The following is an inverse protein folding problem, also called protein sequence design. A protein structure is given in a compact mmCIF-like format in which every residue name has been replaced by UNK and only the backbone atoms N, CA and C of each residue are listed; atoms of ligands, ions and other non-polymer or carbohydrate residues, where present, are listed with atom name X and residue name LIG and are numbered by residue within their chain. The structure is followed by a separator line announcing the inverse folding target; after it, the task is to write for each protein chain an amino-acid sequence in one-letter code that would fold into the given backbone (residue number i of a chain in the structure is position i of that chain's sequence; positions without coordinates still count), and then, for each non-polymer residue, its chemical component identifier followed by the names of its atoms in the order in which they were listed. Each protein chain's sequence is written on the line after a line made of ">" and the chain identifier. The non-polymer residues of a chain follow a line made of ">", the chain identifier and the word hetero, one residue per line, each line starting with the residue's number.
data_IF_521888861749
#
_entry.id   IF_521888861749
#
_cell.length_a   1.000
_cell.length_b   1.000
_cell.length_c   1.000
_cell.angle_alpha   90.00
_cell.angle_beta   90.00
_cell.angle_gamma   90.00
#
_symmetry.space_group_name_H-M   'P 1'
#
loop_
_entity.id
_entity.type
_entity.pdbx_description
1 polymer ?
#
# COMPACT_ATOMS: atom_id res chain seq x y z
N UNK A 1 11.57 12.34 -29.77
CA UNK A 1 11.88 11.61 -30.80
C UNK A 1 11.76 10.26 -30.72
N UNK A 2 10.85 9.55 -32.05
CA UNK A 2 10.12 8.64 -31.58
C UNK A 2 10.83 6.98 -31.40
N UNK A 3 11.80 7.08 -31.30
CA UNK A 3 12.45 5.98 -31.43
C UNK A 3 12.61 5.91 -29.71
N UNK A 4 12.83 7.04 -29.07
CA UNK A 4 13.33 7.05 -27.66
C UNK A 4 11.36 7.02 -26.97
N UNK A 5 10.53 7.35 -27.46
CA UNK A 5 9.56 6.75 -27.57
C UNK A 5 9.31 5.42 -27.37
N UNK A 6 9.57 4.52 -28.58
CA UNK A 6 9.56 3.45 -28.82
C UNK A 6 10.54 2.16 -27.30
N UNK A 7 11.49 3.16 -27.09
CA UNK A 7 12.36 2.55 -26.68
C UNK A 7 12.00 2.93 -24.69
N UNK A 8 10.92 3.68 -24.51
CA UNK A 8 10.39 3.70 -23.55
C UNK A 8 8.91 3.14 -22.96
N UNK A 9 8.30 2.94 -24.49
CA UNK A 9 7.27 1.99 -24.45
C UNK A 9 7.31 0.54 -24.16
N UNK A 10 8.36 0.23 -24.74
CA UNK A 10 9.27 -1.42 -24.62
C UNK A 10 9.51 -1.70 -22.99
N UNK A 11 10.23 -0.99 -22.32
CA UNK A 11 10.87 -0.77 -20.92
C UNK A 11 9.79 -0.43 -19.86
N UNK A 12 8.57 0.44 -20.48
CA UNK A 12 8.18 0.48 -19.42
C UNK A 12 6.74 -0.21 -19.64
N UNK A 13 6.32 -0.83 -20.84
CA UNK A 13 5.26 -1.95 -20.70
C UNK A 13 4.12 -1.20 -19.97
N UNK A 14 3.73 0.05 -20.22
CA UNK A 14 2.48 0.25 -19.67
C UNK A 14 1.03 -0.53 -19.78
N UNK A 15 0.02 -0.59 -18.94
CA UNK A 15 -1.14 -1.04 -19.14
C UNK A 15 -2.06 -0.64 -20.32
N UNK A 16 -1.94 0.95 -19.38
CA UNK A 16 -2.73 2.08 -20.41
C UNK A 16 -1.80 3.20 -20.58
N UNK A 17 -2.20 3.62 -21.76
CA UNK A 17 -1.47 4.87 -22.33
C UNK A 17 -2.30 6.04 -22.78
N UNK A 18 -2.34 7.13 -21.28
CA UNK A 18 -3.05 8.13 -22.02
C UNK A 18 -2.42 9.31 -22.51
N UNK A 19 -3.12 9.99 -23.58
CA UNK A 19 -2.53 10.79 -24.50
C UNK A 19 -3.85 12.01 -24.54
N UNK A 20 -3.08 13.15 -25.35
CA UNK A 20 -4.38 14.28 -26.00
C UNK A 20 -5.07 13.69 -27.02
N UNK A 21 -6.17 14.17 -26.74
CA UNK A 21 -6.83 13.84 -27.96
C UNK A 21 -6.96 14.95 -29.47
N UNK A 22 -6.04 15.92 -28.70
CA UNK A 22 -5.86 17.61 -29.18
C UNK A 22 -4.88 17.22 -30.33
N UNK A 23 -4.12 16.03 -30.30
CA UNK A 23 -2.61 16.05 -30.94
C UNK A 23 -3.14 14.25 -31.73
N UNK A 24 -1.88 14.20 -32.86
CA UNK A 24 -1.93 13.22 -34.10
C UNK A 24 -0.32 12.38 -33.03
N UNK A 25 -1.21 11.07 -33.08
CA UNK A 25 0.30 10.44 -32.45
C UNK A 25 0.63 9.79 -33.42
N UNK A 26 1.81 9.84 -33.08
CA UNK A 26 2.47 7.69 -34.08
C UNK A 26 1.95 6.73 -33.95
N UNK A 27 1.93 5.60 -35.23
CA UNK A 27 1.28 4.60 -35.07
C UNK A 27 1.20 3.67 -34.15
N UNK A 28 2.99 4.05 -33.48
CA UNK A 28 3.05 2.92 -31.98
C UNK A 28 2.01 3.55 -30.64
N UNK A 29 1.94 4.25 -30.92
CA UNK A 29 0.97 4.83 -29.40
C UNK A 29 -0.21 4.51 -29.60
N UNK A 30 -1.39 4.70 -30.97
CA UNK A 30 -2.37 4.39 -31.64
C UNK A 30 -2.68 3.17 -31.78
N UNK A 31 -1.85 1.67 -31.56
CA UNK A 31 -1.68 1.02 -31.67
C UNK A 31 -1.85 -0.27 -30.95
N UNK A 32 -1.33 0.47 -29.22
CA UNK A 32 -1.22 0.13 -28.06
C UNK A 32 -2.68 -0.39 -27.47
N UNK A 33 -2.80 -1.35 -27.05
CA UNK A 33 -3.92 -2.05 -26.62
C UNK A 33 -5.06 -1.22 -25.57
N UNK A 34 -4.04 -0.71 -25.03
CA UNK A 34 -4.09 0.15 -23.46
C UNK A 34 -4.26 2.20 -24.10
N UNK A 35 -4.38 2.32 -25.63
CA UNK A 35 -4.50 3.55 -25.62
C UNK A 35 -5.96 3.89 -25.45
N UNK A 36 -5.56 5.22 -24.72
CA UNK A 36 -6.55 6.09 -23.98
C UNK A 36 -6.56 7.40 -24.19
N UNK A 37 -7.56 7.89 -25.45
CA UNK A 37 -7.34 9.59 -25.41
C UNK A 37 -8.06 10.18 -24.49
N UNK A 38 -7.85 11.44 -23.92
CA UNK A 38 -8.41 12.37 -22.99
C UNK A 38 -8.46 13.77 -23.51
N UNK A 39 -9.54 14.99 -23.11
CA UNK A 39 -9.94 15.71 -23.79
C UNK A 39 -8.05 16.88 -23.35
N UNK A 40 -8.27 17.35 -24.35
CA UNK A 40 -6.71 18.06 -24.02
C UNK A 40 -7.10 19.28 -23.04
N UNK A 41 -8.05 19.60 -22.53
CA UNK A 41 -8.33 20.91 -21.21
C UNK A 41 -7.58 19.65 -20.01
N UNK A 42 -7.53 18.68 -20.03
CA UNK A 42 -6.84 17.65 -18.96
C UNK A 42 -5.56 17.81 -18.85
N UNK A 43 -4.95 18.23 -19.98
CA UNK A 43 -3.53 18.50 -20.20
C UNK A 43 -2.98 19.95 -20.28
N UNK A 44 -3.82 20.63 -19.39
CA UNK A 44 -3.54 21.89 -18.98
C UNK A 44 -2.45 22.07 -17.88
N UNK A 45 -1.64 22.88 -18.41
CA UNK A 45 -0.35 22.99 -17.44
C UNK A 45 -0.88 23.84 -16.09
N UNK A 46 -1.58 24.92 -15.66
CA UNK A 46 -2.12 25.68 -14.79
C UNK A 46 -2.82 24.37 -14.00
N UNK A 47 -3.80 23.52 -14.29
CA UNK A 47 -4.64 22.43 -13.65
C UNK A 47 -3.79 21.48 -13.15
N UNK A 48 -3.12 21.23 -14.10
CA UNK A 48 -2.26 20.17 -13.69
C UNK A 48 -1.04 20.57 -12.26
N UNK A 49 0.10 21.61 -12.68
CA UNK A 49 0.13 21.88 -11.26
C UNK A 49 -0.39 22.59 -9.90
N UNK A 50 -1.87 22.92 -9.94
CA UNK A 50 -2.57 23.50 -8.81
C UNK A 50 -2.96 21.91 -7.99
N UNK A 51 -2.75 20.45 -9.10
CA UNK A 51 -3.18 19.50 -8.91
C UNK A 51 -2.32 18.50 -8.27
N UNK A 52 -1.13 18.53 -8.46
CA UNK A 52 0.58 18.46 -8.20
C UNK A 52 0.55 19.21 -6.58
N UNK A 53 0.49 20.07 -6.51
CA UNK A 53 0.68 21.17 -5.53
C UNK A 53 -0.10 20.38 -4.05
N UNK A 54 -1.07 20.55 -4.16
CA UNK A 54 -2.26 20.08 -3.57
C UNK A 54 -2.17 18.69 -3.40
N UNK A 55 -1.68 17.47 -4.22
CA UNK A 55 -1.68 16.22 -4.02
C UNK A 55 -0.75 15.74 -2.85
N UNK A 56 0.29 17.03 -2.90
CA UNK A 56 1.93 16.67 -2.17
C UNK A 56 2.09 17.42 -0.92
N UNK A 57 0.92 18.58 -0.80
CA UNK A 57 0.91 19.81 -0.24
C UNK A 57 2.26 20.61 -0.03
N UNK A 58 2.83 20.75 -0.82
CA UNK A 58 3.95 21.41 -1.20
C UNK A 58 3.23 22.82 -1.53
N UNK A 59 4.75 23.71 -1.51
CA UNK A 59 4.27 25.14 -1.84
C UNK A 59 3.92 25.48 -3.59
N UNK A 60 5.46 25.19 -4.03
CA UNK A 60 5.78 25.30 -5.18
C UNK A 60 5.97 23.71 -5.96
N UNK A 61 6.54 23.60 -7.43
CA UNK A 61 6.96 22.50 -7.95
C UNK A 61 8.65 22.69 -8.23
N UNK A 62 9.19 23.98 -7.93
CA UNK A 62 10.56 24.06 -8.19
C UNK A 62 11.35 23.87 -7.13
N UNK A 63 11.30 23.25 -5.69
CA UNK A 63 11.91 22.38 -5.24
C UNK A 63 11.90 21.01 -5.59
N UNK A 64 10.97 20.73 -6.55
CA UNK A 64 11.25 19.47 -7.33
C UNK A 64 11.84 19.08 -8.48
N UNK A 65 12.54 19.94 -8.98
CA UNK A 65 13.42 20.61 -10.36
C UNK A 65 12.36 20.71 -11.47
N UNK A 66 10.90 20.66 -11.02
CA UNK A 66 9.97 20.63 -12.82
C UNK A 66 9.58 22.27 -13.19
N UNK A 67 10.50 23.58 -12.60
CA UNK A 67 10.37 24.27 -13.06
C UNK A 67 10.25 24.93 -14.68
N UNK A 68 11.06 24.08 -15.47
CA UNK A 68 10.83 23.86 -16.83
C UNK A 68 10.48 23.03 -17.82
N UNK A 69 9.57 21.83 -17.38
CA UNK A 69 9.04 20.75 -17.82
C UNK A 69 7.76 20.99 -17.95
N UNK A 70 7.08 21.88 -18.54
CA UNK A 70 5.40 22.23 -18.12
C UNK A 70 4.97 20.68 -19.15
N UNK A 71 5.30 20.23 -20.16
CA UNK A 71 4.87 18.79 -20.37
C UNK A 71 4.98 17.57 -19.61
N UNK A 72 5.77 17.52 -18.60
CA UNK A 72 5.99 16.66 -17.68
C UNK A 72 4.71 16.95 -16.62
N UNK A 73 4.67 17.95 -16.46
CA UNK A 73 3.99 18.37 -15.41
C UNK A 73 2.45 18.26 -15.46
N UNK A 74 2.09 18.56 -17.53
CA UNK A 74 1.12 18.48 -17.61
C UNK A 74 0.42 16.93 -18.01
N UNK A 75 1.11 16.42 -18.43
CA UNK A 75 1.49 14.66 -18.40
C UNK A 75 1.10 13.79 -16.89
N UNK A 76 2.08 14.64 -15.93
CA UNK A 76 2.01 14.13 -14.31
C UNK A 76 0.86 14.68 -13.84
N UNK A 77 0.06 15.46 -14.21
CA UNK A 77 -1.36 15.98 -13.57
C UNK A 77 -2.25 15.32 -14.05
N UNK A 78 -2.37 15.01 -15.49
CA UNK A 78 -3.38 14.53 -16.28
C UNK A 78 -3.54 12.91 -15.67
N UNK A 79 -2.46 12.23 -15.43
CA UNK A 79 -2.14 10.90 -14.81
C UNK A 79 -2.49 10.67 -13.47
N UNK A 80 -2.16 12.03 -12.89
CA UNK A 80 -2.67 11.64 -11.07
C UNK A 80 -4.81 12.16 -11.43
N UNK A 81 -5.07 12.79 -11.83
CA UNK A 81 -6.10 12.78 -12.17
C UNK A 81 -7.03 11.82 -12.81
N UNK A 82 -6.42 11.24 -13.86
CA UNK A 82 -7.09 9.56 -14.43
C UNK A 82 -7.25 8.54 -12.97
N UNK A 83 -6.20 8.74 -12.38
CA UNK A 83 -6.50 7.87 -11.70
C UNK A 83 -7.03 8.20 -10.13
N UNK A 84 -7.13 9.26 -9.64
CA UNK A 84 -8.49 9.34 -8.61
C UNK A 84 -9.49 9.23 -8.92
N UNK A 85 -9.75 9.60 -10.39
CA UNK A 85 -11.14 9.41 -10.98
C UNK A 85 -11.40 7.83 -11.13
N UNK A 86 -10.84 6.79 -11.30
CA UNK A 86 -10.49 5.61 -11.22
C UNK A 86 -10.78 5.08 -10.03
N UNK A 87 -9.84 5.74 -9.14
CA UNK A 87 -9.53 4.90 -7.88
C UNK A 87 -10.78 5.39 -6.80
N UNK A 88 -11.50 6.45 -7.34
CA UNK A 88 -12.21 6.81 -6.06
C UNK A 88 -11.73 7.72 -4.95
N UNK A 89 -10.90 7.86 -4.88
CA UNK A 89 -9.38 8.02 -3.58
C UNK A 89 -8.78 9.38 -3.59
N UNK A 90 -8.08 9.62 -2.89
CA UNK A 90 -7.42 10.83 -2.31
C UNK A 90 -6.27 10.34 -2.82
N UNK A 91 -5.32 8.95 -3.04
CA UNK A 91 -4.09 8.37 -3.87
C UNK A 91 -3.02 8.85 -2.38
N UNK A 92 -3.24 8.57 -0.88
CA UNK A 92 -2.27 9.14 -0.11
C UNK A 92 -0.78 8.85 -0.35
N UNK A 93 -0.50 7.21 -0.87
CA UNK A 93 0.28 6.03 -0.93
C UNK A 93 1.38 6.58 -2.32
N UNK A 94 0.80 7.71 -3.62
CA UNK A 94 1.49 7.94 -4.02
C UNK A 94 2.84 9.55 -3.95
N UNK A 95 3.63 8.70 -4.11
CA UNK A 95 5.04 9.46 -4.01
C UNK A 95 5.37 10.53 -5.15
N UNK A 96 5.58 11.34 -4.30
CA UNK A 96 6.41 12.83 -5.07
C UNK A 96 7.23 12.51 -6.53
N UNK A 97 6.82 12.58 -7.78
CA UNK A 97 7.41 11.92 -8.95
C UNK A 97 8.65 12.34 -9.15
N UNK A 98 9.69 11.83 -9.47
CA UNK A 98 10.76 12.38 -9.63
C UNK A 98 10.90 12.05 -11.03
N UNK A 99 11.78 13.01 -11.38
CA UNK A 99 12.31 13.71 -12.81
C UNK A 99 13.69 12.72 -12.92
N UNK A 100 13.69 11.44 -13.88
CA UNK A 100 14.64 11.21 -14.66
C UNK A 100 15.72 11.64 -15.36
N UNK A 101 16.80 12.12 -15.10
CA UNK A 101 17.74 12.68 -16.28
C UNK A 101 17.64 11.45 -17.32
N UNK A 102 17.78 11.50 -18.68
CA UNK A 102 18.23 10.37 -19.36
C UNK A 102 19.94 10.20 -19.30
N UNK A 103 20.27 11.07 -18.32
CA UNK A 103 22.58 11.50 -18.27
C UNK A 103 22.82 10.50 -17.23
N UNK A 104 21.75 9.96 -16.51
CA UNK A 104 21.86 9.38 -15.21
C UNK A 104 21.52 8.13 -15.21
N UNK A 105 21.62 7.88 -16.51
CA UNK A 105 21.16 6.38 -16.50
C UNK A 105 21.80 5.82 -17.84
N UNK A 106 22.33 4.86 -18.01
CA UNK A 106 22.56 3.82 -19.33
C UNK A 106 21.43 3.90 -20.60
N UNK A 107 21.03 4.33 -21.38
CA UNK A 107 20.23 4.05 -22.28
C UNK A 107 20.20 3.06 -23.28
N UNK A 108 19.26 1.95 -23.11
CA UNK A 108 19.59 0.78 -23.57
C UNK A 108 18.25 0.85 -24.52
N UNK A 109 18.31 0.81 -25.98
CA UNK A 109 17.47 0.84 -26.75
C UNK A 109 16.59 -0.78 -26.57
N UNK A 110 15.37 -0.61 -27.65
CA UNK A 110 14.48 -2.01 -27.48
C UNK A 110 14.98 -2.88 -27.89
N UNK A 111 15.63 -2.77 -29.03
CA UNK A 111 16.39 -4.29 -29.35
C UNK A 111 17.75 -4.82 -29.00
N UNK A 112 18.65 -4.08 -28.62
CA UNK A 112 19.58 -4.15 -27.31
C UNK A 112 18.96 -5.09 -25.95
N UNK A 113 17.77 -4.19 -25.39
CA UNK A 113 16.82 -5.12 -24.50
C UNK A 113 16.57 -6.15 -24.78
N UNK A 114 15.63 -6.44 -25.66
CA UNK A 114 15.05 -7.41 -26.29
C UNK A 114 16.76 -8.71 -26.31
N UNK A 115 17.68 -8.37 -27.41
CA UNK A 115 18.65 -9.50 -27.50
C UNK A 115 19.34 -9.96 -26.44
N UNK A 116 19.13 -8.70 -25.28
CA UNK A 116 19.85 -9.47 -24.15
C UNK A 116 18.91 -9.87 -23.14
N UNK A 117 17.99 -10.13 -23.16
CA UNK A 117 16.95 -11.27 -22.40
C UNK A 117 16.81 -10.32 -21.16
N UNK A 118 16.91 -8.77 -20.78
CA UNK A 118 17.24 -8.73 -19.64
C UNK A 118 16.59 -8.96 -18.75
N UNK A 119 14.56 -9.08 -18.70
CA UNK A 119 13.77 -9.60 -17.93
C UNK A 119 12.28 -9.93 -18.32
N UNK A 120 12.75 -10.46 -19.50
CA UNK A 120 12.13 -10.66 -20.57
C UNK A 120 12.55 -11.99 -21.50
N UNK A 121 12.16 -13.09 -21.61
CA UNK A 121 12.80 -14.24 -23.05
C UNK A 121 12.30 -13.73 -24.06
N UNK A 122 13.16 -13.76 -25.17
CA UNK A 122 12.38 -14.04 -26.57
C UNK A 122 11.43 -15.36 -26.91
N UNK A 123 11.93 -16.24 -26.58
CA UNK A 123 10.98 -17.33 -26.71
C UNK A 123 9.83 -17.48 -25.32
N UNK A 124 9.57 -17.05 -24.84
CA UNK A 124 8.34 -17.05 -23.83
C UNK A 124 8.64 -17.72 -22.64
N UNK A 125 9.74 -18.91 -22.75
CA UNK A 125 10.07 -19.81 -22.10
C UNK A 125 11.88 -19.96 -21.54
N UNK A 126 12.28 -19.14 -21.56
CA UNK A 126 13.43 -18.83 -21.37
C UNK A 126 14.15 -18.47 -19.89
N UNK A 127 15.31 -18.69 -19.39
CA UNK A 127 15.98 -17.80 -18.00
C UNK A 127 16.50 -16.52 -18.71
N UNK A 128 15.72 -15.44 -17.91
CA UNK A 128 16.45 -14.13 -18.31
C UNK A 128 17.48 -13.52 -17.17
N UNK A 129 18.61 -12.91 -17.61
CA UNK A 129 19.41 -12.19 -16.21
C UNK A 129 18.83 -11.54 -15.66
N UNK A 130 17.40 -11.52 -15.34
CA UNK A 130 17.00 -10.88 -13.89
C UNK A 130 16.32 -12.10 -13.47
N UNK A 131 16.39 -13.71 -14.11
CA UNK A 131 15.68 -14.62 -13.23
C UNK A 131 17.37 -15.86 -12.67
N UNK A 132 18.32 -15.39 -13.20
CA UNK A 132 19.42 -15.58 -12.72
C UNK A 132 20.28 -15.24 -11.41
N UNK A 133 19.94 -13.72 -11.14
CA UNK A 133 20.21 -12.84 -10.72
C UNK A 133 19.54 -12.44 -9.51
N UNK A 134 17.79 -13.47 -9.81
CA UNK A 134 16.75 -12.83 -8.79
C UNK A 134 16.91 -14.03 -7.10
N UNK A 135 18.02 -13.39 -6.47
CA UNK A 135 17.74 -14.02 -5.07
C UNK A 135 17.69 -13.36 -3.83
N UNK A 136 16.45 -12.25 -4.31
CA UNK A 136 15.65 -11.04 -3.28
C UNK A 136 15.45 -12.21 -2.43
N UNK A 137 15.51 -11.34 -1.22
CA UNK A 137 14.64 -12.13 0.19
C UNK A 137 13.30 -11.13 0.43
N UNK A 138 12.70 -10.53 -0.72
CA UNK A 138 11.52 -9.75 -0.66
C UNK A 138 11.11 -9.45 -1.86
N UNK A 139 9.40 -9.86 -2.41
CA UNK A 139 9.28 -8.89 -3.45
C UNK A 139 9.66 -7.58 -3.81
N UNK A 140 9.93 -6.60 -2.67
CA UNK A 140 10.23 -4.95 -3.36
C UNK A 140 11.12 -4.92 -3.41
N UNK A 141 12.48 -6.14 -2.91
CA UNK A 141 14.01 -5.93 -3.26
C UNK A 141 13.81 -6.73 -5.21
N UNK A 142 13.17 -7.86 -5.23
CA UNK A 142 12.63 -8.42 -6.66
C UNK A 142 12.40 -7.71 -7.87
N UNK A 143 11.35 -6.16 -7.46
CA UNK A 143 11.01 -5.24 -8.14
C UNK A 143 12.23 -3.89 -8.57
N UNK A 144 13.20 -3.47 -7.40
CA UNK A 144 13.82 -3.00 -7.58
C UNK A 144 15.12 -3.60 -8.00
N UNK A 145 15.22 -4.65 -7.97
CA UNK A 145 16.58 -5.45 -8.80
C UNK A 145 16.32 -5.44 -10.61
N UNK A 146 14.79 -5.34 -10.80
CA UNK A 146 14.41 -5.47 -12.13
C UNK A 146 14.89 -4.04 -12.80
N UNK A 147 14.68 -3.11 -11.87
CA UNK A 147 14.33 -1.59 -12.16
C UNK A 147 16.20 -1.46 -12.48
N UNK A 148 17.03 -1.73 -11.17
CA UNK A 148 18.78 -1.31 -11.74
C UNK A 148 18.88 -2.09 -12.87
N UNK A 149 18.64 -3.54 -13.07
CA UNK A 149 18.69 -4.08 -14.56
C UNK A 149 18.64 -3.32 -15.74
N UNK A 150 17.13 -3.02 -15.56
CA UNK A 150 16.16 -2.24 -16.77
C UNK A 150 16.95 -0.50 -17.24
N UNK A 151 17.50 -0.20 -15.88
CA UNK A 151 18.11 1.32 -15.84
C UNK A 151 19.66 1.31 -15.08
N UNK A 152 20.27 0.76 -15.41
CA UNK A 152 21.99 0.52 -14.85
C UNK A 152 22.21 2.45 -14.74
N UNK A 153 22.86 2.92 -13.80
CA UNK A 153 23.38 3.98 -13.36
C UNK A 153 24.21 4.25 -14.34
N UNK A 154 24.48 5.56 -14.58
CA UNK A 154 26.01 6.47 -15.12
C UNK A 154 27.02 6.89 -13.83
N UNK A 155 26.11 7.33 -12.75
CA UNK A 155 26.91 7.79 -11.63
C UNK A 155 27.41 7.25 -10.69
N UNK A 156 28.97 7.42 -10.95
CA UNK A 156 30.21 6.47 -10.38
C UNK A 156 30.50 6.42 -8.92
N UNK A 157 29.68 7.45 -8.33
CA UNK A 157 29.98 7.93 -7.19
C UNK A 157 28.87 6.44 -6.48
N UNK A 158 27.50 6.46 -7.08
CA UNK A 158 26.30 5.63 -6.93
C UNK A 158 27.12 4.10 -6.92
N UNK A 159 27.70 4.05 -8.03
CA UNK A 159 28.00 2.78 -8.05
C UNK A 159 29.21 2.13 -7.22
N UNK A 160 30.41 2.87 -7.34
CA UNK A 160 30.94 2.64 -5.66
C UNK A 160 30.65 2.36 -4.72
N UNK A 161 29.32 3.27 -3.95
CA UNK A 161 28.97 3.09 -2.91
C UNK A 161 28.37 1.80 -3.12
N UNK A 162 27.77 1.45 -4.15
CA UNK A 162 26.63 -0.01 -4.29
C UNK A 162 28.12 -0.79 -3.81
N UNK A 163 29.31 -1.11 -4.49
CA UNK A 163 30.07 -2.23 -4.74
C UNK A 163 30.58 -2.35 -3.83
N UNK A 164 30.75 -1.23 -2.69
CA UNK A 164 31.62 -0.83 -1.43
C UNK A 164 30.71 -1.72 -0.29
N UNK A 165 29.07 -1.35 -0.52
CA UNK A 165 28.52 -2.39 0.24
C UNK A 165 28.51 -3.88 0.00
N UNK A 166 28.34 -4.15 -1.74
CA UNK A 166 28.54 -5.82 -1.74
C UNK A 166 29.84 -6.46 -1.12
N UNK A 167 31.06 -5.48 -1.14
CA UNK A 167 32.44 -6.24 -0.97
C UNK A 167 31.88 -6.46 0.68
N UNK A 168 31.61 -5.04 1.41
CA UNK A 168 31.46 -5.51 3.08
C UNK A 168 30.46 -6.90 3.49
N UNK A 169 29.53 -7.08 2.73
CA UNK A 169 28.38 -8.43 2.30
C UNK A 169 28.66 -9.26 2.52
N UNK A 170 30.09 -8.93 1.09
CA UNK A 170 30.74 -10.85 0.93
C UNK A 170 31.71 -10.99 1.92
N UNK A 171 32.54 -10.46 3.30
CA UNK A 171 32.91 -10.51 4.03
C UNK A 171 32.51 -10.79 5.14
N UNK A 172 33.06 -11.97 5.75
CA UNK A 172 32.28 -12.42 6.65
C UNK A 172 31.25 -13.42 6.26
N UNK A 173 30.91 -13.52 4.93
CA UNK A 173 29.02 -13.59 4.55
C UNK A 173 28.04 -13.47 4.93
N UNK A 174 28.26 -11.69 5.99
CA UNK A 174 27.09 -11.35 6.20
C UNK A 174 25.98 -11.54 5.84
N UNK A 175 25.93 -11.55 4.22
CA UNK A 175 24.46 -11.66 3.64
C UNK A 175 23.51 -12.68 3.94
N UNK A 176 24.35 -13.92 4.41
CA UNK A 176 23.59 -15.03 4.83
C UNK A 176 22.79 -14.64 6.25
N UNK A 177 22.99 -14.06 6.98
CA UNK A 177 22.59 -13.27 8.45
C UNK A 177 21.51 -12.81 8.07
N UNK A 178 21.67 -11.76 6.93
CA UNK A 178 20.28 -10.98 6.47
C UNK A 178 19.07 -11.33 5.83
N UNK A 179 19.73 -12.75 5.14
CA UNK A 179 18.66 -13.04 4.66
C UNK A 179 17.30 -13.81 5.23
N UNK A 180 17.64 -14.47 6.36
CA UNK A 180 16.02 -15.26 7.21
C UNK A 180 15.29 -13.74 7.42
N UNK A 181 16.39 -12.98 8.38
CA UNK A 181 15.39 -11.72 8.71
C UNK A 181 14.36 -11.50 7.01
N UNK A 182 15.15 -10.35 6.02
CA UNK A 182 14.43 -10.28 4.74
C UNK A 182 12.87 -11.20 4.83
N UNK A 183 13.69 -12.05 4.64
CA UNK A 183 12.41 -13.56 4.22
C UNK A 183 10.67 -13.26 4.87
N UNK A 184 11.50 -13.02 5.96
CA UNK A 184 9.91 -12.50 7.23
C UNK A 184 9.60 -10.98 6.84
N UNK A 185 9.88 -10.34 5.96
CA UNK A 185 9.37 -8.89 5.50
C UNK A 185 8.25 -9.21 4.46
N UNK A 186 6.86 -8.83 4.73
CA UNK A 186 5.87 -9.11 3.42
C UNK A 186 5.98 -8.12 2.43
N UNK A 187 5.23 -7.63 1.78
CA UNK A 187 5.41 -6.61 0.88
C UNK A 187 4.76 -5.42 1.33
N UNK A 188 5.48 -4.94 1.74
CA UNK A 188 4.87 -3.30 2.84
C UNK A 188 4.62 -2.41 1.37
N UNK A 189 4.91 -2.54 0.61
CA UNK A 189 4.39 -1.77 -0.60
C UNK A 189 3.19 -1.56 -1.40
N UNK A 190 2.61 -2.56 -1.07
CA UNK A 190 1.48 -3.16 -1.45
C UNK A 190 0.67 -3.32 -1.08
N UNK A 191 1.14 -3.22 0.47
CA UNK A 191 0.05 -3.60 1.63
C UNK A 191 -0.40 -2.24 1.89
N UNK A 192 0.77 -1.32 1.82
CA UNK A 192 0.40 0.54 2.04
C UNK A 192 -0.10 0.80 1.09
N UNK A 193 -0.49 0.46 -0.70
CA UNK A 193 -0.78 0.77 -1.11
C UNK A 193 -2.52 0.23 -0.97
N UNK A 194 -2.60 -1.50 -0.37
CA UNK A 194 -4.28 -1.28 -0.15
C UNK A 194 -4.71 -0.65 0.79
N UNK A 195 -3.86 -0.04 2.21
CA UNK A 195 -4.35 0.48 2.96
C UNK A 195 -5.21 2.01 2.97
N UNK A 196 -4.33 2.50 2.09
CA UNK A 196 -4.34 4.08 1.30
C UNK A 196 -5.72 3.75 -0.03
N UNK A 197 -6.11 2.57 -0.17
CA UNK A 197 -7.24 2.72 -0.83
C UNK A 197 -8.43 1.47 -0.33
N UNK A 198 -8.16 1.64 1.05
CA UNK A 198 -9.46 0.96 1.87
C UNK A 198 -9.77 -0.41 1.33
N UNK A 199 -8.96 -1.23 1.07
CA UNK A 199 -8.76 -2.87 0.25
C UNK A 199 -8.04 -3.91 1.06
N UNK A 200 -7.07 -3.07 2.25
CA UNK A 200 -6.47 -3.84 2.96
C UNK A 200 -7.41 -5.12 3.61
N UNK A 201 -7.02 -6.07 3.60
CA UNK A 201 -7.62 -7.76 4.25
C UNK A 201 -7.17 -7.19 5.49
N UNK A 202 -7.52 -8.32 6.22
CA UNK A 202 -6.93 -8.55 7.97
C UNK A 202 -5.44 -8.89 8.20
N UNK A 203 -5.67 -10.10 7.08
CA UNK A 203 -3.77 -10.51 6.92
C UNK A 203 -2.93 -9.94 6.49
N UNK A 204 -3.45 -8.89 5.61
CA UNK A 204 -2.64 -7.52 5.28
C UNK A 204 -1.84 -7.23 6.01
N UNK A 205 -2.76 -6.43 7.24
CA UNK A 205 -2.20 -5.77 8.37
C UNK A 205 -1.13 -6.65 9.32
N UNK A 206 -1.83 -7.84 9.40
CA UNK A 206 -0.99 -8.82 10.46
C UNK A 206 0.54 -9.16 10.10
N UNK A 207 0.40 -8.72 8.23
CA UNK A 207 1.71 -9.01 7.99
C UNK A 207 2.37 -7.94 8.07
N UNK A 208 1.76 -6.77 7.63
CA UNK A 208 2.44 -5.66 8.03
C UNK A 208 2.96 -5.32 9.20
N UNK A 209 2.53 -5.78 10.34
CA UNK A 209 2.74 -5.61 11.52
C UNK A 209 4.14 -6.81 12.11
N UNK A 210 4.11 -7.94 11.66
CA UNK A 210 5.43 -8.63 12.03
C UNK A 210 6.33 -8.70 11.26
N UNK A 211 6.30 -7.97 9.76
CA UNK A 211 7.15 -7.28 9.08
C UNK A 211 7.41 -6.05 9.81
N UNK A 212 6.95 -5.15 10.40
CA UNK A 212 7.51 -3.82 10.85
C UNK A 212 8.52 -4.37 12.66
N UNK A 213 8.07 -5.68 13.05
CA UNK A 213 8.64 -6.13 14.62
C UNK A 213 10.09 -6.50 14.14
N UNK A 214 10.04 -7.04 12.48
CA UNK A 214 11.31 -7.67 12.09
C UNK A 214 12.60 -6.19 11.84
N UNK A 215 11.97 -5.81 11.87
CA UNK A 215 13.09 -4.15 11.38
C UNK A 215 13.78 -3.89 12.65
N UNK A 216 13.62 -3.88 13.85
CA UNK A 216 14.92 -3.48 14.62
C UNK A 216 15.99 -4.74 14.57
N UNK A 217 15.34 -5.76 14.41
CA UNK A 217 16.51 -6.85 14.44
C UNK A 217 17.07 -6.86 13.01
N UNK A 218 16.77 -6.63 12.17
CA UNK A 218 17.65 -6.04 10.92
C UNK A 218 18.36 -5.55 10.88
N UNK A 219 18.01 -3.83 11.55
CA UNK A 219 19.07 -2.64 11.79
C UNK A 219 19.98 -3.10 12.46
N UNK A 220 20.22 -4.19 13.92
CA UNK A 220 21.10 -4.81 14.40
C UNK A 220 22.04 -4.90 13.87
N UNK A 221 21.51 -6.01 12.65
CA UNK A 221 22.56 -6.53 11.81
C UNK A 221 23.61 -5.69 10.67
N UNK A 222 22.58 -4.95 10.25
CA UNK A 222 23.06 -4.05 9.61
C UNK A 222 24.21 -2.65 10.07
N UNK A 223 24.13 -2.31 11.06
CA UNK A 223 24.77 -1.67 11.83
C UNK A 223 26.31 -2.11 12.65
N UNK A 224 26.73 -3.45 12.48
CA UNK A 224 27.51 -3.96 12.29
C UNK A 224 28.45 -4.51 11.11
N UNK A 225 27.88 -3.94 9.48
CA UNK A 225 28.11 -4.02 8.64
C UNK A 225 28.89 -2.26 8.41
N UNK A 226 30.37 -2.14 8.39
CA UNK A 226 31.10 -0.57 8.44
C UNK A 226 31.10 -0.59 7.24
N UNK A 227 29.98 -0.39 6.65
CA UNK A 227 30.27 0.28 4.88
C UNK A 227 28.88 1.59 4.58
N UNK A 228 29.20 3.11 4.74
CA UNK A 228 28.61 3.96 4.70
C UNK A 228 27.27 4.21 3.93
N UNK A 229 27.21 3.43 2.94
CA UNK A 229 25.66 2.87 2.17
C UNK A 229 24.90 2.26 3.18
N UNK A 230 25.42 0.82 3.46
CA UNK A 230 24.53 0.01 4.22
C UNK A 230 24.24 1.06 6.19
N UNK A 231 25.01 1.61 6.41
CA UNK A 231 24.90 2.48 7.87
C UNK A 231 23.39 3.72 7.34
N UNK A 232 23.62 4.01 6.10
CA UNK A 232 22.75 5.60 5.83
C UNK A 232 20.79 4.10 5.71
N UNK A 233 20.92 2.80 5.15
CA UNK A 233 20.21 2.33 5.15
C UNK A 233 19.56 1.79 6.94
N UNK A 234 20.36 1.14 7.19
CA UNK A 234 20.19 0.58 8.70
C UNK A 234 19.51 1.94 9.76
N UNK A 235 19.63 3.26 9.36
CA UNK A 235 19.39 3.98 9.94
C UNK A 235 17.54 4.55 9.60
N UNK A 236 17.49 4.04 8.23
CA UNK A 236 15.56 3.89 7.82
C UNK A 236 15.47 3.25 7.98
N UNK A 237 15.75 1.95 8.49
CA UNK A 237 15.14 0.56 9.08
C UNK A 237 14.43 0.57 10.36
N UNK A 238 14.01 1.95 10.85
CA UNK A 238 12.89 1.98 12.04
C UNK A 238 11.76 2.62 11.83
N UNK A 239 11.00 1.79 12.62
CA UNK A 239 9.46 1.47 12.28
C UNK A 239 8.59 2.49 13.27
N UNK A 240 7.82 3.26 13.20
CA UNK A 240 7.24 4.36 13.84
C UNK A 240 6.79 3.12 15.14
N UNK A 241 7.13 3.50 16.11
CA UNK A 241 6.35 2.52 17.73
C UNK A 241 5.23 2.94 17.51
N UNK A 242 4.16 4.04 17.58
CA UNK A 242 2.86 4.01 17.45
C UNK A 242 2.15 3.44 17.03
N UNK A 243 2.61 3.09 15.17
CA UNK A 243 1.99 2.14 14.37
C UNK A 243 2.00 0.67 14.83
N UNK A 244 3.39 0.22 15.28
CA UNK A 244 3.96 -0.89 15.62
C UNK A 244 2.59 -1.68 16.88
N UNK A 245 2.59 -0.60 17.95
CA UNK A 245 1.90 -0.63 19.05
C UNK A 245 0.32 -0.63 18.22
N UNK A 246 -0.09 0.21 17.95
CA UNK A 246 -1.56 -0.03 17.08
C UNK A 246 -2.08 -1.21 16.55
N UNK A 247 -1.31 -1.82 15.80
CA UNK A 247 -1.48 -3.05 14.95
C UNK A 247 -0.99 -3.94 15.77
N UNK A 248 -0.37 -4.38 16.84
CA UNK A 248 0.01 -5.58 17.53
C UNK A 248 -1.47 -5.77 18.86
N UNK A 249 -2.13 -3.99 19.43
CA UNK A 249 -3.22 -4.09 19.96
C UNK A 249 -4.32 -4.36 19.60
N UNK A 250 -4.44 -3.71 17.95
CA UNK A 250 -5.88 -3.88 17.20
C UNK A 250 -6.13 -5.28 16.82
N UNK A 251 -5.26 -5.94 16.05
CA UNK A 251 -5.21 -7.28 15.11
C UNK A 251 -4.68 -8.36 16.27
N UNK A 252 -5.37 -9.40 15.73
CA UNK A 252 -5.15 -10.50 16.27
C UNK A 252 -4.17 -11.17 15.42
N UNK A 253 -3.11 -12.31 16.06
CA UNK A 253 -1.70 -13.08 16.08
C UNK A 253 -2.17 -13.79 14.44
N UNK A 254 -3.60 -13.62 14.52
CA UNK A 254 -3.78 -15.11 13.08
C UNK A 254 -4.94 -14.76 12.37
N UNK A 255 -5.11 -13.33 12.09
CA UNK A 255 -6.87 -13.14 11.98
C UNK A 255 -7.34 -13.88 10.69
N UNK A 256 -8.50 -13.85 10.31
CA UNK A 256 -9.14 -14.86 9.60
C UNK A 256 -9.41 -14.14 7.43
N UNK A 257 -9.19 -14.28 6.85
CA UNK A 257 -9.06 -13.89 5.06
C UNK A 257 -9.73 -13.27 5.30
N UNK A 258 -11.15 -12.68 5.67
CA UNK A 258 -12.06 -11.80 5.22
C UNK A 258 -12.81 -11.07 6.43
N UNK A 259 -13.32 -9.79 6.86
CA UNK A 259 -13.46 -9.37 7.74
C UNK A 259 -15.04 -10.12 8.63
N UNK A 260 -15.89 -10.35 7.04
CA UNK A 260 -17.15 -10.83 7.82
C UNK A 260 -16.67 -12.10 8.37
N UNK A 261 -15.76 -13.33 8.33
CA UNK A 261 -15.24 -14.42 9.30
C UNK A 261 -15.47 -13.44 10.55
N UNK A 262 -15.45 -13.03 11.02
CA UNK A 262 -15.28 -12.06 12.55
C UNK A 262 -13.89 -12.32 13.33
N UNK A 263 -13.60 -11.81 14.81
CA UNK A 263 -12.82 -12.47 14.68
C UNK A 263 -11.23 -11.51 14.62
N UNK A 264 -11.41 -10.56 14.13
CA UNK A 264 -10.11 -9.62 13.31
C UNK A 264 -9.85 -8.77 14.57
N UNK A 265 -10.41 -8.12 15.45
CA UNK A 265 -9.76 -7.31 16.34
C UNK A 265 -9.56 -8.23 17.61
N UNK A 266 -8.60 -7.74 18.24
CA UNK A 266 -8.18 -8.55 19.42
C UNK A 266 -8.97 -7.84 20.26
N UNK A 267 -9.08 -8.98 21.48
CA UNK A 267 -9.93 -8.61 22.98
C UNK A 267 -9.23 -7.67 23.73
N UNK A 268 -10.13 -6.76 24.24
CA UNK A 268 -9.43 -5.38 24.93
C UNK A 268 -8.96 -4.39 23.94
N UNK A 269 -9.23 -4.52 22.63
CA UNK A 269 -8.79 -3.51 22.02
C UNK A 269 -10.19 -2.45 22.21
N UNK A 270 -11.41 -2.88 22.03
CA UNK A 270 -12.36 -2.01 22.01
C UNK A 270 -13.80 -1.94 23.02
N UNK A 271 -13.70 -2.22 24.01
CA UNK A 271 -15.16 -2.15 25.13
C UNK A 271 -16.38 -2.33 24.27
N UNK A 272 -16.71 -1.72 23.47
CA UNK A 272 -18.01 -1.73 22.84
C UNK A 272 -17.92 -3.37 22.06
N UNK A 273 -17.05 -3.56 21.40
CA UNK A 273 -16.97 -4.61 20.74
C UNK A 273 -16.66 -5.86 21.44
N UNK A 274 -16.39 -5.83 22.20
CA UNK A 274 -15.84 -6.90 23.63
C UNK A 274 -17.65 -7.18 24.45
N UNK A 275 -17.77 -5.98 24.59
CA UNK A 275 -19.35 -6.78 25.16
C UNK A 275 -20.51 -6.75 24.32
N UNK A 276 -20.37 -6.59 22.94
CA UNK A 276 -21.11 -6.90 22.03
C UNK A 276 -21.03 -8.62 21.78
N UNK A 277 -19.51 -8.97 21.59
CA UNK A 277 -19.04 -10.43 22.13
C UNK A 277 -19.67 -11.48 22.86
N UNK A 278 -19.44 -10.26 24.31
CA UNK A 278 -19.99 -11.07 25.35
C UNK A 278 -21.19 -11.27 25.43
N UNK A 279 -22.13 -10.35 24.72
CA UNK A 279 -23.66 -10.48 24.53
C UNK A 279 -23.74 -11.96 23.72
N UNK A 280 -23.39 -11.69 22.20
CA UNK A 280 -23.39 -12.92 21.79
C UNK A 280 -22.99 -14.23 22.16
N UNK A 281 -21.90 -14.81 22.64
CA UNK A 281 -21.59 -15.85 23.52
C UNK A 281 -22.17 -16.21 24.47
N UNK A 282 -22.90 -15.01 25.15
CA UNK A 282 -24.01 -15.76 26.29
C UNK A 282 -25.22 -15.13 26.60
N UNK A 283 -25.90 -15.13 25.44
CA UNK A 283 -26.67 -14.70 24.46
C UNK A 283 -27.98 -15.01 25.91
N UNK A 284 -28.61 -16.11 26.29
CA UNK A 284 -28.91 -16.85 27.62
C UNK A 284 -28.97 -16.45 28.79
N UNK A 285 -27.67 -15.98 29.00
CA UNK A 285 -27.54 -15.21 31.04
C UNK A 285 -28.14 -13.69 30.27
N UNK A 286 -27.58 -13.08 29.71
CA UNK A 286 -27.88 -11.61 29.02
C UNK A 286 -29.46 -11.30 29.15
N UNK A 287 -30.26 -12.34 28.18
CA UNK A 287 -31.19 -12.16 28.00
C UNK A 287 -31.89 -12.41 29.82
N UNK A 288 -31.84 -13.33 30.41
CA UNK A 288 -32.15 -13.50 31.88
C UNK A 288 -31.82 -12.10 32.73
N UNK A 289 -30.63 -11.62 32.41
CA UNK A 289 -30.13 -10.17 33.50
C UNK A 289 -30.80 -9.02 32.47
N UNK A 290 -31.50 -8.91 31.81
CA UNK A 290 -31.91 -7.80 31.53
C UNK A 290 -33.62 -8.15 31.84
N UNK A 291 -34.33 -9.52 31.99
CA UNK A 291 -35.53 -9.56 32.34
C UNK A 291 -35.39 -9.29 33.72
N UNK A 292 -34.12 -10.01 34.68
CA UNK A 292 -34.26 -9.20 35.93
C UNK A 292 -34.26 -7.80 36.06
N UNK A 293 -33.41 -6.86 35.22
CA UNK A 293 -33.34 -5.60 35.72
C UNK A 293 -34.78 -5.12 35.09
N UNK A 294 -35.56 -5.47 34.32
CA UNK A 294 -36.95 -5.09 33.43
C UNK A 294 -37.55 -4.93 34.96
N UNK A 295 -37.89 -6.62 35.73
CA UNK A 295 -38.94 -6.47 36.44
C UNK A 295 -38.42 -5.84 37.80
N UNK A 296 -36.94 -5.56 38.21
CA UNK A 296 -36.69 -4.52 39.28
C UNK A 296 -36.95 -3.07 39.00
N UNK A 297 -36.86 -2.43 37.33
CA UNK A 297 -37.52 -1.41 36.99
C UNK A 297 -39.06 -1.03 37.50
N UNK A 298 -39.64 -2.47 37.23
CA UNK A 298 -41.14 -2.46 37.03
C UNK A 298 -41.77 -2.68 38.34
N UNK A 299 -40.83 -3.27 39.55
CA UNK A 299 -41.27 -3.10 40.65
C UNK A 299 -41.36 -1.95 41.35
N UNK A 300 -40.49 -1.54 41.07
CA UNK A 300 -40.03 0.48 41.39
C UNK A 300 -41.29 1.24 40.82
N UNK A 301 -41.61 1.13 39.43
CA UNK A 301 -42.60 1.63 39.19
C UNK A 301 -44.32 1.20 39.53
N UNK A 302 -44.50 -0.30 39.94
CA UNK A 302 -45.60 -0.84 40.52
C UNK A 302 -46.16 -0.24 41.59
N UNK A 303 -44.76 0.15 42.41
CA UNK A 303 -45.67 1.17 44.06
C UNK A 303 -46.18 2.42 43.86
N UNK A 304 -45.94 2.48 42.59
CA UNK A 304 -46.64 4.08 42.06
C UNK A 304 -48.20 3.83 41.31
N UNK A 305 -48.49 2.61 40.58
CA UNK A 305 -49.43 2.58 39.77
C UNK A 305 -50.25 1.33 39.59
N UNK A 306 -51.40 1.00 40.31
CA UNK A 306 -51.99 -0.27 39.66
C UNK A 306 -52.61 0.25 38.56
N UNK A 307 -52.17 -0.17 37.19
CA UNK A 307 -53.13 -0.96 36.62
C UNK A 307 -52.48 -1.82 35.30
N UNK A 308 -53.25 -2.58 35.29
CA UNK A 308 -52.56 -4.13 34.58
C UNK A 308 -52.55 -3.79 32.55
N UNK A 309 -51.63 -4.24 31.95
CA UNK A 309 -50.78 -4.21 30.58
C UNK A 309 -49.99 -4.18 30.38
N UNK A 310 -48.86 -4.94 30.17
CA UNK A 310 -47.72 -4.40 29.26
C UNK A 310 -46.68 -5.80 29.09
N UNK A 311 -47.70 -7.28 28.57
CA UNK A 311 -46.77 -8.47 27.84
C UNK A 311 -46.13 -7.91 26.27
N UNK A 312 -47.33 -7.02 25.89
CA UNK A 312 -46.65 -6.18 24.22
C UNK A 312 -45.52 -5.16 24.20
N UNK A 313 -44.95 -4.81 25.27
CA UNK A 313 -43.80 -3.66 25.40
C UNK A 313 -42.41 -4.57 25.16
N UNK A 314 -42.20 -5.51 26.10
CA UNK A 314 -41.37 -6.46 25.69
C UNK A 314 -40.92 -6.86 24.78
N UNK A 315 -41.70 -7.47 23.75
CA UNK A 315 -41.45 -7.77 22.36
C UNK A 315 -40.64 -6.92 21.65
N UNK A 316 -41.60 -5.83 21.66
CA UNK A 316 -40.73 -4.39 20.95
C UNK A 316 -39.83 -4.29 21.07
N UNK A 317 -39.39 -4.09 22.13
CA UNK A 317 -37.88 -3.95 22.99
C UNK A 317 -36.74 -4.28 22.49
N UNK A 318 -37.08 -5.67 22.56
CA UNK A 318 -35.63 -6.91 22.30
C UNK A 318 -35.73 -6.81 20.69
N UNK A 319 -37.32 -6.50 19.69
CA UNK A 319 -37.04 -6.62 18.40
C UNK A 319 -36.06 -5.29 18.09
N UNK A 320 -36.14 -3.98 18.57
CA UNK A 320 -35.73 -3.08 18.52
C UNK A 320 -34.18 -3.04 19.44
N UNK A 321 -33.59 -3.77 19.86
CA UNK A 321 -32.46 -4.50 20.64
C UNK A 321 -31.46 -4.51 19.75
N UNK A 322 -32.35 -5.85 19.12
CA UNK A 322 -31.40 -6.82 18.62
C UNK A 322 -31.72 -6.37 16.70
N UNK A 323 -32.32 -5.73 16.49
CA UNK A 323 -32.31 -4.77 14.93
C UNK A 323 -30.71 -3.81 15.13
N UNK A 324 -30.70 -3.19 16.47
CA UNK A 324 -29.63 -2.05 17.05
C UNK A 324 -28.35 -2.58 17.09
N UNK A 325 -27.99 -4.07 17.48
CA UNK A 325 -27.20 -4.74 17.69
C UNK A 325 -26.76 -5.24 15.93
N UNK A 326 -27.45 -5.58 14.94
CA UNK A 326 -27.28 -6.26 13.98
C UNK A 326 -26.73 -4.80 12.99
N UNK A 327 -27.96 -3.92 13.46
CA UNK A 327 -27.12 -2.00 12.53
C UNK A 327 -26.37 -2.03 12.91
N UNK A 328 -25.31 -1.79 14.64
CA UNK A 328 -24.23 -1.67 14.77
C UNK A 328 -23.02 -2.40 14.47
N UNK A 329 -23.33 -3.62 14.24
CA UNK A 329 -22.66 -4.58 13.93
C UNK A 329 -22.00 -4.39 12.04
N UNK A 330 -23.16 -3.82 11.31
CA UNK A 330 -22.80 -3.63 10.14
C UNK A 330 -22.10 -2.72 9.98
N UNK A 331 -22.35 -1.52 10.98
CA UNK A 331 -21.73 -0.06 10.83
C UNK A 331 -20.14 -0.41 11.02
N UNK A 332 -19.67 -1.35 12.32
CA UNK A 332 -18.37 -1.33 12.49
C UNK A 332 -17.54 -2.31 11.43
N UNK A 333 -18.61 -2.86 10.39
CA UNK A 333 -18.07 -3.59 9.23
C UNK A 333 -17.57 -2.87 7.94
N UNK A 334 -17.90 -1.72 7.98
CA UNK A 334 -18.50 -0.31 7.10
C UNK A 334 -17.21 0.48 7.90
N UNK A 335 -16.48 0.51 8.77
CA UNK A 335 -15.78 1.29 9.43
C UNK A 335 -14.21 0.50 9.00
#
# INVERSE_FOLDING_TARGET
>A
NQDTLRDELNRLRPAELITSDAVEHPAIVTSHAGFRPRPAWEFDGTSARSCLIKQYRIHDLRSLNFSDRDLAISAAGCLLKYVKETQKTELPHIQIPKLLDPQDTVIIDAASRRNLELDVSISGQGTTLFDVLNNTGTAMGGRLLRRWINTPIRNTKTKEARLDAIEHLLKDYSYEKLTPCLRQIGDIERILARVALHTARPRDLARLRDSLLVLPSLRGQLIDIQAPRILELAALCMPEPNIVRELENAIVKNPPVVIRDGNVIAAGYDEVLDDLRGISENAADYLVKLEQKEMASNRSDISMSSNATNVSTVDKSMAKLLLKVNDDEEKFKRR
#
